data_IF_055327936058
#
_entry.id   IF_055327936058
#
_cell.length_a   1.000
_cell.length_b   1.000
_cell.length_c   1.000
_cell.angle_alpha   90.00
_cell.angle_beta   90.00
_cell.angle_gamma   90.00
#
_symmetry.space_group_name_H-M   'P 1'
#
loop_
_entity.id
_entity.type
_entity.pdbx_description
1 polymer ?
#
# COMPACT_ATOMS: atom_id res chain seq x y z
N UNK A 1 21.40 19.45 -3.30
CA UNK A 1 20.39 18.87 -4.01
C UNK A 1 21.01 18.40 -5.68
N UNK A 2 22.35 17.60 -5.40
CA UNK A 2 22.46 17.29 -6.50
C UNK A 2 23.34 15.94 -6.95
N UNK A 3 23.34 14.87 -5.55
CA UNK A 3 24.40 14.05 -5.91
C UNK A 3 23.33 12.41 -5.77
N UNK A 4 21.89 12.51 -5.44
CA UNK A 4 21.38 10.94 -5.86
C UNK A 4 20.85 10.48 -7.17
N UNK A 5 20.74 11.85 -8.50
CA UNK A 5 20.52 11.09 -9.74
C UNK A 5 21.41 10.82 -10.36
N UNK A 6 22.68 11.09 -10.45
CA UNK A 6 24.15 10.61 -10.76
C UNK A 6 24.10 9.43 -10.24
N UNK A 7 24.10 8.77 -9.18
CA UNK A 7 24.37 7.44 -8.73
C UNK A 7 23.19 6.59 -9.13
N UNK A 8 22.09 6.79 -9.40
CA UNK A 8 20.69 5.64 -10.36
C UNK A 8 21.40 5.62 -11.87
N UNK A 9 22.10 6.47 -12.24
CA UNK A 9 22.27 5.95 -13.84
C UNK A 9 23.03 5.06 -13.74
N UNK A 10 24.21 5.17 -13.07
CA UNK A 10 25.39 3.88 -12.86
C UNK A 10 24.45 2.79 -12.67
N UNK A 11 23.55 2.24 -12.05
CA UNK A 11 22.61 1.01 -11.16
C UNK A 11 22.37 0.84 -12.20
N UNK A 12 21.51 1.66 -12.97
CA UNK A 12 21.04 0.59 -14.44
C UNK A 12 21.90 0.28 -15.65
N UNK A 13 22.79 0.95 -15.84
CA UNK A 13 23.89 0.24 -16.78
C UNK A 13 24.45 -0.73 -16.33
N UNK A 14 24.33 -0.94 -14.69
CA UNK A 14 25.15 -2.13 -13.79
C UNK A 14 24.43 -3.38 -14.14
N UNK A 15 22.88 -3.63 -14.07
CA UNK A 15 21.65 -4.19 -14.19
C UNK A 15 21.89 -4.61 -15.38
N UNK A 16 21.97 -3.98 -16.07
CA UNK A 16 21.84 -4.56 -17.98
C UNK A 16 22.89 -4.99 -18.27
N UNK A 17 23.91 -4.83 -17.86
CA UNK A 17 25.59 -5.30 -18.28
C UNK A 17 26.07 -6.53 -17.49
N UNK A 18 25.86 -6.91 -16.18
CA UNK A 18 26.26 -7.94 -15.35
C UNK A 18 25.32 -8.87 -15.12
N UNK A 19 25.51 -10.67 -14.98
CA UNK A 19 24.71 -11.03 -14.57
C UNK A 19 24.52 -11.72 -12.73
N UNK A 20 23.63 -10.96 -12.45
CA UNK A 20 23.78 -10.28 -10.87
C UNK A 20 22.90 -12.04 -10.68
N UNK A 21 22.74 -12.83 -11.17
CA UNK A 21 22.99 -14.08 -10.35
C UNK A 21 23.04 -15.14 -9.78
N UNK A 22 24.66 -14.46 -9.79
CA UNK A 22 25.66 -15.17 -9.30
C UNK A 22 26.02 -14.80 -8.17
N UNK A 23 25.13 -13.19 -7.93
CA UNK A 23 25.58 -12.45 -6.67
C UNK A 23 25.15 -12.20 -5.77
N UNK A 24 23.38 -13.15 -5.83
CA UNK A 24 22.23 -13.07 -5.40
C UNK A 24 23.18 -14.49 -3.87
N UNK A 25 23.05 -13.67 -2.81
CA UNK A 25 23.50 -14.81 -1.57
C UNK A 25 22.14 -15.07 -1.14
N UNK A 26 21.75 -16.52 -1.30
CA UNK A 26 20.37 -17.04 -0.72
C UNK A 26 20.55 -17.47 1.70
N UNK A 27 21.32 -16.05 1.92
CA UNK A 27 21.12 -15.89 3.62
C UNK A 27 20.17 -15.41 3.47
N UNK A 28 19.52 -15.85 5.00
CA UNK A 28 18.21 -15.29 4.99
C UNK A 28 18.18 -13.75 5.30
N UNK A 29 17.42 -13.38 4.19
CA UNK A 29 17.52 -11.82 4.46
C UNK A 29 16.59 -11.38 5.70
N UNK A 30 17.19 -10.91 6.91
CA UNK A 30 16.47 -10.60 8.00
C UNK A 30 15.68 -9.09 7.74
N UNK A 31 14.75 -9.51 7.28
CA UNK A 31 13.75 -8.75 7.67
C UNK A 31 13.75 -7.90 8.78
N UNK A 32 14.63 -7.33 9.14
CA UNK A 32 14.86 -6.61 10.59
C UNK A 32 13.40 -5.23 9.75
N UNK A 33 12.49 -5.68 10.64
CA UNK A 33 11.00 -4.42 11.20
C UNK A 33 11.89 -3.13 11.65
N UNK A 34 11.79 -2.19 11.05
CA UNK A 34 12.11 -0.77 11.54
C UNK A 34 12.14 -0.43 13.24
N UNK A 35 12.53 -0.07 14.15
CA UNK A 35 12.10 -0.70 15.21
C UNK A 35 11.06 0.10 15.71
N UNK A 36 11.00 1.47 14.87
CA UNK A 36 9.82 2.24 14.99
C UNK A 36 8.63 1.43 14.76
N UNK A 37 8.97 0.66 13.48
CA UNK A 37 7.28 0.28 12.85
C UNK A 37 6.63 -1.06 14.10
N UNK A 38 7.78 -1.38 14.51
CA UNK A 38 8.10 -2.71 16.17
C UNK A 38 7.87 -2.06 17.48
N UNK A 39 8.18 -1.25 17.72
CA UNK A 39 7.17 -0.23 19.08
C UNK A 39 5.57 -0.01 18.67
N UNK A 40 5.58 0.63 17.58
CA UNK A 40 3.88 0.92 17.15
C UNK A 40 3.23 -0.05 17.19
N UNK A 41 3.76 -1.52 16.44
CA UNK A 41 2.61 -2.92 16.77
C UNK A 41 2.67 -2.83 18.27
N UNK A 42 4.05 -3.17 18.84
CA UNK A 42 4.21 -3.56 20.49
C UNK A 42 3.47 -2.42 20.86
N UNK A 43 3.37 -1.36 21.32
CA UNK A 43 2.70 -0.43 22.00
C UNK A 43 1.08 -0.08 21.73
N UNK A 44 0.41 -0.97 20.59
CA UNK A 44 -1.01 -1.19 20.10
C UNK A 44 -1.62 0.25 19.66
N UNK A 45 -0.21 1.39 19.82
CA UNK A 45 -1.23 2.48 18.98
C UNK A 45 -1.21 2.07 17.49
N UNK A 46 -1.24 1.38 17.13
CA UNK A 46 -1.82 0.55 15.44
C UNK A 46 -3.34 -0.17 16.00
N UNK A 47 -3.84 -0.02 16.85
CA UNK A 47 -4.96 -0.23 16.70
C UNK A 47 -5.93 0.55 16.41
N UNK A 48 -6.27 0.92 16.02
CA UNK A 48 -7.25 2.27 15.63
C UNK A 48 -8.76 1.16 15.57
N UNK A 49 -9.44 1.93 16.68
CA UNK A 49 -10.83 1.87 16.90
C UNK A 49 -11.44 1.66 15.68
N UNK A 50 -12.22 0.91 14.77
CA UNK A 50 -13.21 0.63 13.77
C UNK A 50 -13.78 1.80 14.90
N UNK A 51 -14.95 2.85 13.71
CA UNK A 51 -15.85 3.13 13.93
C UNK A 51 -17.38 2.56 13.09
N UNK A 52 -18.72 2.18 13.89
CA UNK A 52 -19.65 1.90 13.00
C UNK A 52 -20.09 3.13 12.63
N UNK A 53 -20.35 2.75 11.50
CA UNK A 53 -20.82 4.36 10.35
C UNK A 53 -22.16 3.54 9.36
N UNK A 54 -23.44 3.99 9.80
CA UNK A 54 -24.37 3.16 8.68
C UNK A 54 -24.61 4.76 8.00
N UNK A 55 -24.91 4.31 6.29
CA UNK A 55 -24.92 5.13 5.03
C UNK A 55 -26.29 4.53 4.56
N UNK A 56 -27.14 5.06 3.99
CA UNK A 56 -28.32 4.79 3.56
C UNK A 56 -27.67 4.82 1.96
N UNK A 57 -27.83 3.85 1.30
CA UNK A 57 -27.85 3.58 -0.41
C UNK A 57 -28.57 3.20 -1.29
N UNK A 58 -28.72 3.66 -2.27
CA UNK A 58 -29.80 2.98 -3.31
C UNK A 58 -29.70 1.40 -3.10
N UNK A 59 -30.33 0.58 -3.06
CA UNK A 59 -30.41 -0.86 -3.52
C UNK A 59 -29.24 -1.40 -4.43
N UNK A 60 -29.75 -0.68 -5.68
CA UNK A 60 -29.24 -0.76 -6.83
C UNK A 60 -27.76 -0.48 -6.87
N UNK A 61 -26.79 0.15 -6.12
CA UNK A 61 -25.67 0.25 -5.96
C UNK A 61 -25.35 -0.95 -5.03
N UNK A 62 -25.88 -1.11 -4.43
CA UNK A 62 -25.45 -2.09 -3.17
C UNK A 62 -25.69 -3.21 -3.86
N UNK A 63 -26.20 -4.12 -4.66
CA UNK A 63 -26.17 -4.88 -6.08
C UNK A 63 -24.84 -4.70 -6.55
N UNK A 64 -24.50 -3.83 -7.35
CA UNK A 64 -23.74 -3.72 -8.27
C UNK A 64 -22.36 -3.70 -7.34
N UNK A 65 -21.77 -2.95 -6.09
CA UNK A 65 -20.86 -3.07 -5.42
C UNK A 65 -20.77 -4.73 -5.13
N UNK A 66 -21.64 -5.33 -4.38
CA UNK A 66 -21.90 -6.79 -4.34
C UNK A 66 -20.79 -7.64 -5.63
N UNK A 67 -21.89 -7.15 -6.76
CA UNK A 67 -21.29 -8.04 -8.05
C UNK A 67 -19.49 -7.37 -8.17
N UNK A 68 -18.95 -6.43 -8.23
CA UNK A 68 -17.89 -5.73 -8.60
C UNK A 68 -17.14 -6.65 -7.28
N UNK A 69 -17.37 -6.91 -6.34
CA UNK A 69 -16.55 -7.15 -4.92
C UNK A 69 -16.66 -8.94 -4.78
N UNK A 70 -17.29 -9.31 -5.49
CA UNK A 70 -17.26 -11.01 -6.20
C UNK A 70 -16.33 -11.24 -7.10
N UNK A 71 -16.27 -10.12 -8.19
CA UNK A 71 -15.40 -10.55 -9.43
C UNK A 71 -14.02 -10.05 -8.66
N UNK A 72 -13.92 -8.88 -8.06
CA UNK A 72 -12.63 -8.84 -7.02
C UNK A 72 -11.90 -10.14 -6.32
N UNK A 73 -13.07 -10.81 -5.88
CA UNK A 73 -12.38 -12.17 -5.20
C UNK A 73 -12.25 -11.31 -3.27
N UNK A 74 -12.95 -10.36 -2.88
CA UNK A 74 -13.13 -9.57 -1.84
C UNK A 74 -14.40 -9.35 -1.61
N UNK A 75 -14.71 -9.09 0.22
CA UNK A 75 -15.90 -8.52 0.59
C UNK A 75 -16.14 -7.44 0.19
N UNK A 76 -17.37 -7.18 0.05
CA UNK A 76 -17.95 -5.44 -0.34
C UNK A 76 -17.97 -4.73 0.07
N UNK A 77 -17.84 -5.08 2.12
CA UNK A 77 -17.28 -4.20 3.00
C UNK A 77 -15.74 -3.78 2.96
N UNK A 78 -14.81 -4.44 2.16
CA UNK A 78 -13.66 -4.06 2.24
C UNK A 78 -12.92 -3.25 0.57
N UNK A 79 -14.11 -3.59 -0.18
CA UNK A 79 -14.08 -2.55 -1.18
C UNK A 79 -14.53 -1.45 -0.99
N UNK A 80 -15.99 -1.06 -0.54
CA UNK A 80 -16.07 0.24 0.05
C UNK A 80 -15.06 1.35 1.11
N UNK A 81 -14.45 0.19 1.83
CA UNK A 81 -13.38 0.79 2.77
C UNK A 81 -11.71 1.38 1.62
N UNK A 82 -11.49 0.42 0.99
CA UNK A 82 -10.25 0.97 0.04
C UNK A 82 -10.53 2.00 -1.26
N UNK A 83 -11.82 2.12 -1.79
CA UNK A 83 -12.39 3.12 -2.26
C UNK A 83 -12.28 4.76 -1.63
N UNK A 84 -13.22 4.44 -0.33
CA UNK A 84 -12.92 5.32 0.22
C UNK A 84 -11.41 5.92 0.88
N UNK A 85 -10.59 5.49 1.49
CA UNK A 85 -9.18 5.53 1.29
C UNK A 85 -8.38 5.95 0.23
N UNK A 86 -8.88 5.47 -0.98
CA UNK A 86 -7.79 6.06 -1.84
C UNK A 86 -8.62 7.25 -2.23
N UNK A 87 -9.70 7.60 -2.39
CA UNK A 87 -10.44 8.86 -2.84
C UNK A 87 -10.17 10.15 -1.91
N UNK A 88 -9.85 9.72 -0.72
CA UNK A 88 -9.35 10.85 0.44
C UNK A 88 -8.36 10.94 0.23
N UNK A 89 -7.72 9.73 -0.09
CA UNK A 89 -5.67 10.35 -0.61
C UNK A 89 -5.97 11.28 -1.55
N UNK A 90 -6.36 11.38 -3.16
CA UNK A 90 -6.41 11.90 -4.24
C UNK A 90 -6.93 13.06 -3.42
N UNK A 91 -7.75 13.29 -3.16
CA UNK A 91 -8.63 14.93 -2.69
C UNK A 91 -7.43 15.79 -1.88
N UNK A 92 -6.68 14.56 -0.93
CA UNK A 92 -5.59 15.60 0.19
C UNK A 92 -4.65 15.96 -0.71
N UNK A 93 -4.05 15.04 -1.67
CA UNK A 93 -3.10 15.42 -2.71
C UNK A 93 -3.57 16.27 -3.89
N UNK A 94 -5.16 16.84 -4.00
CA UNK A 94 -5.15 17.59 -4.55
C UNK A 94 -5.45 18.86 -4.03
N UNK A 95 -5.67 19.25 -2.80
CA UNK A 95 -5.61 20.21 -2.30
C UNK A 95 -4.20 20.79 -1.48
N UNK A 96 -3.51 20.05 -1.66
CA UNK A 96 -2.04 19.84 -1.11
C UNK A 96 -1.09 20.93 -2.29
N UNK A 97 -1.46 20.90 -3.66
CA UNK A 97 -0.75 21.16 -5.08
C UNK A 97 -1.76 22.72 -5.28
#
# INVERSE_FOLDING_TARGET
>A
MKTEQTTRKTWAEYYDQENILDEITEEPVTFSLQDDIRQDIITGKRKRKLKNISIKLDPLHVQAIKKLATMKAMPYQTLVRHWLAEDIKKELDAVRK
#
